data_IF_585374337326
#
_entry.id   IF_585374337326
#
_cell.length_a   1.000
_cell.length_b   1.000
_cell.length_c   1.000
_cell.angle_alpha   90.00
_cell.angle_beta   90.00
_cell.angle_gamma   90.00
#
_symmetry.space_group_name_H-M   'P 1'
#
loop_
_entity.id
_entity.type
_entity.pdbx_description
1 polymer ?
#
# COMPACT_ATOMS: atom_id res chain seq x y z
N UNK A 1 36.11 2.40 12.36
CA UNK A 1 35.29 2.40 10.52
C UNK A 1 34.18 3.54 10.54
N UNK A 2 34.23 4.15 10.28
CA UNK A 2 33.28 5.56 10.10
C UNK A 2 33.21 5.92 8.55
N UNK A 3 31.25 5.45 8.50
CA UNK A 3 31.16 5.52 7.25
C UNK A 3 30.74 7.65 7.17
N UNK A 4 30.99 8.13 5.78
CA UNK A 4 30.87 9.56 5.84
C UNK A 4 29.95 9.18 4.85
N UNK A 5 28.60 9.64 4.86
CA UNK A 5 27.57 9.79 3.42
C UNK A 5 27.24 11.38 3.53
N UNK A 6 28.37 12.15 2.58
CA UNK A 6 28.65 13.71 2.03
C UNK A 6 27.17 13.49 1.14
N UNK A 7 25.87 13.30 1.49
CA UNK A 7 24.92 13.63 0.53
C UNK A 7 24.44 14.93 1.17
N UNK A 8 24.16 16.22 0.22
CA UNK A 8 23.21 17.21 0.72
C UNK A 8 21.87 16.35 -0.13
N UNK A 9 20.56 16.67 0.80
CA UNK A 9 19.71 16.48 -0.13
C UNK A 9 18.96 17.28 -0.24
N UNK A 10 18.25 17.79 -1.79
CA UNK A 10 17.40 19.15 -2.23
C UNK A 10 16.36 18.52 -2.32
N UNK A 11 15.00 19.10 -1.33
CA UNK A 11 13.79 18.54 -2.15
C UNK A 11 12.79 19.19 -2.67
N UNK A 12 12.93 18.72 -4.12
CA UNK A 12 12.00 19.15 -5.39
C UNK A 12 10.72 18.11 -4.76
N UNK A 13 9.95 19.19 -4.60
CA UNK A 13 8.28 18.90 -4.76
C UNK A 13 8.14 18.39 -6.48
N UNK A 14 7.35 17.38 -6.72
CA UNK A 14 7.00 16.95 -7.93
C UNK A 14 5.70 17.64 -7.73
N UNK A 15 5.25 18.24 -9.12
CA UNK A 15 4.07 18.29 -9.18
C UNK A 15 2.94 16.88 -8.67
N UNK A 16 1.76 16.86 -7.77
CA UNK A 16 1.17 15.91 -7.57
C UNK A 16 1.33 14.63 -7.99
N UNK A 17 2.22 13.38 -7.37
CA UNK A 17 2.18 12.54 -7.99
C UNK A 17 0.71 11.43 -7.63
N UNK A 18 -0.23 11.84 -7.79
CA UNK A 18 -1.51 11.29 -7.59
C UNK A 18 -1.41 9.95 -6.80
N UNK A 19 -1.21 10.64 -4.89
CA UNK A 19 -1.32 9.67 -4.46
C UNK A 19 -2.89 9.64 -4.16
N UNK A 20 -3.22 8.36 -3.95
CA UNK A 20 -4.85 7.79 -3.33
C UNK A 20 -4.87 7.21 -2.13
N UNK A 21 -5.75 7.51 -1.03
CA UNK A 21 -6.04 6.59 -0.36
C UNK A 21 -5.84 5.00 -0.53
N UNK A 22 -5.24 4.27 -0.21
CA UNK A 22 -4.94 2.64 -0.29
C UNK A 22 -4.95 2.17 1.04
N UNK A 23 -5.73 0.93 1.00
CA UNK A 23 -5.75 0.20 1.98
C UNK A 23 -4.52 -0.88 1.79
N UNK A 24 -3.45 -1.48 2.99
CA UNK A 24 -2.69 -1.86 2.93
C UNK A 24 -2.93 -2.92 4.35
N UNK A 25 -2.72 -3.94 3.64
CA UNK A 25 -3.10 -5.60 4.46
C UNK A 25 -3.29 -6.71 3.67
N UNK A 26 -2.96 -7.44 5.20
CA UNK A 26 -2.48 -9.34 4.48
C UNK A 26 -3.41 -10.15 4.33
N UNK A 27 -3.82 -11.14 3.74
CA UNK A 27 -5.01 -12.40 3.65
C UNK A 27 -4.35 -13.66 3.51
N UNK A 28 -4.74 -14.26 4.23
CA UNK A 28 -4.22 -16.02 4.08
C UNK A 28 -5.08 -16.53 2.98
N UNK A 29 -6.22 -16.41 2.72
CA UNK A 29 -6.54 -16.59 1.55
C UNK A 29 -6.62 -15.30 0.06
N UNK A 30 -5.72 -15.43 -0.63
CA UNK A 30 -6.26 -14.21 -1.63
C UNK A 30 -7.10 -14.45 -2.53
N UNK A 31 -7.24 -15.75 -3.31
CA UNK A 31 -7.82 -16.48 -4.30
C UNK A 31 -9.28 -16.03 -3.90
N UNK A 32 -9.71 -16.26 -2.42
CA UNK A 32 -10.75 -16.44 -1.59
C UNK A 32 -11.64 -14.89 -1.37
N UNK A 33 -10.16 -13.93 -1.44
CA UNK A 33 -10.66 -12.68 -1.38
C UNK A 33 -11.19 -12.18 -2.50
N UNK A 34 -10.27 -12.43 -3.86
CA UNK A 34 -10.83 -12.05 -5.10
C UNK A 34 -11.73 -11.86 -5.48
N UNK A 35 -12.37 -13.57 -5.38
CA UNK A 35 -13.62 -13.87 -4.93
C UNK A 35 -14.86 -13.42 -4.50
N UNK A 36 -14.55 -13.28 -3.57
CA UNK A 36 -15.17 -12.49 -2.63
C UNK A 36 -15.62 -10.86 -2.82
N UNK A 37 -14.51 -10.23 -3.68
CA UNK A 37 -14.44 -8.92 -4.28
C UNK A 37 -15.42 -8.57 -5.78
N UNK A 38 -15.34 -9.38 -6.16
CA UNK A 38 -16.16 -9.95 -7.17
C UNK A 38 -17.36 -10.06 -7.12
N UNK A 39 -17.97 -11.45 -6.72
CA UNK A 39 -19.08 -11.94 -6.36
C UNK A 39 -20.35 -10.90 -5.43
N UNK A 40 -18.96 -10.12 -4.47
CA UNK A 40 -20.01 -9.62 -3.61
C UNK A 40 -20.25 -7.91 -3.89
N UNK A 41 -20.83 -7.58 -4.63
CA UNK A 41 -21.87 -6.04 -4.80
C UNK A 41 -22.10 -6.08 -3.33
N UNK A 42 -21.09 -5.38 -2.53
CA UNK A 42 -21.94 -5.05 -0.95
C UNK A 42 -22.89 -3.72 -0.93
N UNK A 43 -24.22 -4.02 -1.29
CA UNK A 43 -25.57 -2.70 -1.41
C UNK A 43 -25.02 -1.51 -0.12
N UNK A 44 -23.53 -1.79 0.41
CA UNK A 44 -23.39 -0.85 1.54
C UNK A 44 -22.11 0.14 1.56
N UNK A 45 -21.44 -0.04 0.49
CA UNK A 45 -19.72 0.41 0.28
C UNK A 45 -20.70 1.27 -0.53
N UNK A 46 -20.35 2.32 -0.78
CA UNK A 46 -20.49 3.75 -1.80
C UNK A 46 -19.29 3.60 -3.66
N UNK A 47 -18.44 2.81 -2.97
CA UNK A 47 -17.19 2.73 -4.03
C UNK A 47 -16.54 1.20 -4.19
N UNK A 48 -16.63 0.70 -4.99
CA UNK A 48 -16.10 -0.60 -5.59
C UNK A 48 -14.22 -0.51 -5.03
N UNK A 49 -14.13 -1.47 -4.04
CA UNK A 49 -12.64 -1.69 -3.38
C UNK A 49 -12.23 -1.95 -4.66
N UNK A 50 -11.20 -1.64 -5.35
CA UNK A 50 -11.04 -2.45 -6.40
C UNK A 50 -9.29 -2.58 -5.92
N UNK A 51 -8.89 -4.24 -5.79
CA UNK A 51 -7.75 -4.51 -5.69
C UNK A 51 -6.96 -3.92 -6.58
N UNK A 52 -5.70 -3.48 -6.53
CA UNK A 52 -4.89 -3.37 -7.24
C UNK A 52 -4.08 -3.84 -7.06
N UNK A 53 -2.95 -4.41 -5.73
CA UNK A 53 -2.19 -5.07 -6.00
C UNK A 53 -1.71 -6.54 -4.67
N UNK A 54 -0.94 -7.42 -5.51
CA UNK A 54 -0.95 -8.66 -4.12
C UNK A 54 0.64 -9.24 -4.59
N UNK A 55 1.29 -8.55 -3.36
CA UNK A 55 2.11 -9.49 -2.86
C UNK A 55 2.56 -10.83 -2.54
N UNK A 56 3.19 -11.47 -2.97
CA UNK A 56 3.36 -12.97 -2.42
C UNK A 56 4.26 -12.79 -1.14
N UNK A 57 4.38 -13.37 0.04
CA UNK A 57 4.86 -13.30 1.47
C UNK A 57 6.11 -15.01 1.25
N UNK A 58 5.44 -15.60 0.31
CA UNK A 58 6.21 -16.87 0.43
C UNK A 58 6.14 -18.26 1.73
N UNK A 59 7.51 -17.78 2.08
CA UNK A 59 7.44 -18.36 3.38
C UNK A 59 7.29 -17.75 4.48
N UNK A 60 7.19 -15.99 4.21
CA UNK A 60 7.37 -15.51 5.32
C UNK A 60 5.76 -14.94 5.73
N UNK A 61 5.85 -15.12 7.18
CA UNK A 61 4.82 -14.22 8.07
C UNK A 61 4.20 -13.27 7.51
N UNK A 62 2.68 -13.33 6.97
CA UNK A 62 1.99 -12.40 6.54
C UNK A 62 1.58 -10.78 7.36
N UNK A 63 2.05 -11.27 8.20
CA UNK A 63 1.78 -10.31 9.50
C UNK A 63 2.93 -9.20 9.64
N UNK A 64 4.22 -10.06 9.78
CA UNK A 64 5.53 -9.11 9.61
C UNK A 64 5.49 -8.21 8.39
N UNK A 65 5.51 -8.59 7.45
CA UNK A 65 5.33 -8.03 5.94
C UNK A 65 4.50 -6.91 6.24
N UNK A 66 3.21 -7.12 6.33
CA UNK A 66 1.87 -5.63 6.59
C UNK A 66 2.56 -4.80 7.57
N UNK A 67 3.51 -5.64 8.87
CA UNK A 67 3.65 -4.17 9.73
C UNK A 67 4.95 -3.54 9.23
N UNK A 68 5.97 -4.39 8.34
CA UNK A 68 7.20 -3.39 7.69
C UNK A 68 6.51 -2.76 6.63
N UNK A 69 5.42 -2.71 6.14
CA UNK A 69 4.74 -1.98 5.41
C UNK A 69 4.29 -0.59 5.36
N UNK A 70 3.85 -0.94 7.01
CA UNK A 70 2.35 0.11 7.76
C UNK A 70 4.37 1.22 8.01
N UNK A 71 5.24 0.06 8.21
CA UNK A 71 6.14 1.07 9.55
C UNK A 71 6.85 2.13 8.14
N UNK A 72 7.26 1.43 7.52
CA UNK A 72 7.84 2.20 5.96
C UNK A 72 6.94 3.52 5.66
N UNK A 73 5.75 3.25 5.37
CA UNK A 73 4.72 4.20 4.75
C UNK A 73 4.43 5.44 6.17
N UNK A 74 4.27 4.90 7.07
CA UNK A 74 4.94 6.01 8.32
C UNK A 74 6.00 6.89 8.34
N UNK A 75 6.75 6.13 8.19
CA UNK A 75 8.31 6.80 8.08
C UNK A 75 8.48 7.79 7.13
N UNK A 76 7.87 7.25 5.53
CA UNK A 76 7.68 8.26 4.79
C UNK A 76 7.13 9.21 4.74
N UNK A 77 5.57 9.38 5.77
CA UNK A 77 4.43 10.43 5.58
C UNK A 77 3.57 10.26 4.94
N UNK A 78 3.08 9.06 4.66
CA UNK A 78 2.15 8.60 3.65
C UNK A 78 1.10 8.49 4.48
N UNK A 79 0.76 8.72 6.11
CA UNK A 79 -0.36 8.43 6.85
C UNK A 79 -1.76 9.76 6.08
N UNK A 80 -2.47 9.01 6.75
CA UNK A 80 -4.50 9.06 6.02
C UNK A 80 -4.17 10.44 6.53
N UNK A 81 -5.09 11.24 5.91
CA UNK A 81 -4.97 12.80 6.46
C UNK A 81 -5.84 12.85 7.40
N UNK A 82 -7.27 12.27 6.52
CA UNK A 82 -8.67 11.85 7.40
C UNK A 82 -8.53 11.60 9.26
N UNK A 83 -7.48 11.19 9.22
CA UNK A 83 -7.03 10.03 10.37
C UNK A 83 -7.79 11.36 11.55
N UNK A 84 -8.70 11.25 12.55
CA UNK A 84 -9.46 11.95 13.39
C UNK A 84 -9.69 10.85 14.73
N UNK A 85 -8.40 10.62 15.34
CA UNK A 85 -9.06 9.47 16.43
C UNK A 85 -7.48 8.37 16.44
N UNK A 86 -8.05 7.61 17.88
CA UNK A 86 -6.86 6.42 17.91
C UNK A 86 -6.99 5.25 17.18
N UNK A 87 -8.01 4.93 16.66
CA UNK A 87 -8.40 3.22 16.27
C UNK A 87 -8.74 2.93 15.02
N UNK A 88 -10.01 3.80 14.35
CA UNK A 88 -10.45 3.39 12.60
C UNK A 88 -9.37 3.67 11.97
N UNK A 89 -9.02 2.84 10.77
CA UNK A 89 -8.58 3.13 9.39
C UNK A 89 -6.74 3.20 9.66
N UNK A 90 -6.19 2.58 10.48
CA UNK A 90 -4.92 3.00 10.65
C UNK A 90 -3.89 1.80 9.48
N UNK A 91 -4.97 0.76 8.67
CA UNK A 91 -4.37 0.37 7.13
C UNK A 91 -4.38 1.38 5.93
N UNK A 92 -4.98 3.01 6.04
CA UNK A 92 -5.10 3.25 4.82
C UNK A 92 -4.05 4.02 5.03
N UNK A 93 -3.33 4.44 4.19
CA UNK A 93 -2.17 5.10 3.41
C UNK A 93 -2.39 6.18 2.46
N UNK A 94 -1.63 7.36 2.52
CA UNK A 94 -1.73 8.37 1.12
C UNK A 94 -0.75 7.95 0.20
N UNK A 95 -1.04 7.51 -0.70
CA UNK A 95 0.59 6.73 -1.54
C UNK A 95 -0.25 6.33 -2.63
N UNK A 96 0.55 5.91 -3.92
CA UNK A 96 0.56 5.18 -4.42
C UNK A 96 1.59 3.86 -5.05
N UNK A 97 1.05 3.29 -6.40
CA UNK A 97 1.10 2.10 -6.64
C UNK A 97 2.72 2.02 -6.81
N UNK A 98 3.55 2.38 -7.79
CA UNK A 98 4.83 2.75 -7.90
C UNK A 98 5.44 2.68 -6.72
N UNK A 99 5.73 3.50 -5.45
CA UNK A 99 5.81 3.15 -4.42
C UNK A 99 5.48 1.78 -3.55
N UNK A 100 4.50 1.30 -3.70
CA UNK A 100 4.51 0.02 -3.07
C UNK A 100 5.06 -1.33 -3.66
N UNK A 101 4.96 -0.85 -5.03
CA UNK A 101 5.64 -2.06 -5.85
C UNK A 101 7.69 -1.78 -5.70
N UNK A 102 7.49 -0.48 -5.54
CA UNK A 102 9.26 -0.22 -5.08
C UNK A 102 9.76 -0.48 -3.59
N UNK A 103 8.19 -0.60 -2.58
CA UNK A 103 8.56 -1.30 -1.10
C UNK A 103 9.02 -2.87 -1.92
N UNK A 104 7.85 -3.25 -2.08
CA UNK A 104 7.93 -4.84 -2.13
C UNK A 104 9.41 -5.11 -3.17
N UNK A 105 9.64 -4.60 -3.70
CA UNK A 105 10.92 -5.28 -4.13
C UNK A 105 12.12 -4.93 -3.40
N UNK A 106 12.14 -3.75 -2.63
CA UNK A 106 13.26 -3.57 -1.40
C UNK A 106 12.95 -4.95 -0.50
N UNK A 107 11.84 -5.14 0.25
CA UNK A 107 11.49 -6.22 1.00
C UNK A 107 11.67 -7.37 0.25
N UNK A 108 11.50 -7.42 -1.39
CA UNK A 108 12.27 -8.50 -1.71
C UNK A 108 10.92 -9.65 -1.72
N UNK A 109 10.05 -8.85 -1.45
CA UNK A 109 8.25 -9.79 -2.68
C UNK A 109 8.04 -10.09 -3.74
N UNK A 110 7.25 -11.16 -4.55
CA UNK A 110 7.36 -11.25 -5.37
C UNK A 110 5.54 -10.69 -5.78
N UNK A 111 5.26 -9.46 -6.73
CA UNK A 111 4.54 -9.49 -7.49
C UNK A 111 3.43 -10.02 -8.12
N UNK A 112 2.24 -10.76 -7.52
CA UNK A 112 1.53 -11.72 -7.97
C UNK A 112 0.11 -11.34 -8.91
N UNK A 113 -0.53 -9.76 -8.81
CA UNK A 113 -0.97 -9.79 -9.19
C UNK A 113 -0.97 -8.08 -9.03
N UNK A 114 -1.55 -7.67 -10.54
CA UNK A 114 -1.70 -6.46 -10.61
C UNK A 114 -2.99 -5.65 -11.09
N UNK A 115 -3.90 -4.93 -10.66
CA UNK A 115 -5.03 -4.87 -11.00
C UNK A 115 -5.03 -3.16 -11.35
N UNK A 116 -6.28 -2.31 -12.04
CA UNK A 116 -5.89 -1.25 -12.26
C UNK A 116 -6.83 -0.62 -11.13
N UNK A 117 -6.80 0.80 -10.58
CA UNK A 117 -7.57 1.33 -9.89
C UNK A 117 -8.60 2.53 -10.82
N UNK A 118 -9.63 2.20 -10.76
CA UNK A 118 -10.86 2.97 -11.51
C UNK A 118 -10.78 4.63 -11.42
N UNK A 119 -9.79 5.27 -10.66
CA UNK A 119 -9.59 6.14 -10.09
C UNK A 119 -8.23 6.88 -10.57
N UNK A 120 -7.34 6.31 -11.36
CA UNK A 120 -6.44 6.30 -12.36
C UNK A 120 -7.01 7.86 -14.17
N UNK A 121 -7.48 8.39 -13.84
CA UNK A 121 -7.70 9.83 -14.74
C UNK A 121 -6.16 9.51 -15.70
N UNK A 122 -5.73 9.50 -16.86
CA UNK A 122 -4.88 9.18 -17.72
C UNK A 122 -4.73 10.85 -17.87
#
# INVERSE_FOLDING_TARGET
MRFRTDGTWRAWSPPDRGNTLIKVGHFSNVAQRIRQHTSSAHTHSPEPLALIRVYSTAERDPEQVEHSFHELLRTAGHDNPRRTGREVCTEWFLTNEDFLDSMAKVIGLLTVHTGRSEFRND
#
